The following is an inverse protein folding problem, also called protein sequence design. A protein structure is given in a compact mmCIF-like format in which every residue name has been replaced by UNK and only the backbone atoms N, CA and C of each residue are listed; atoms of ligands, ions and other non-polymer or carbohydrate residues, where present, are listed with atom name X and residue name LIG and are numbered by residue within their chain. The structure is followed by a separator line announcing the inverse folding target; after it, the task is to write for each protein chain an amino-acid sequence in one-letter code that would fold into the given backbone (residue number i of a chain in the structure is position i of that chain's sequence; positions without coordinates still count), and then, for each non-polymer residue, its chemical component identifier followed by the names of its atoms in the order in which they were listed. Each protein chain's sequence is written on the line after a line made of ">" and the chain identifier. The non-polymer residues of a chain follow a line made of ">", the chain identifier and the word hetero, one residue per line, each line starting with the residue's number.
data_IF_194521182825
#
_entry.id   IF_194521182825
#
_cell.length_a   1.000
_cell.length_b   1.000
_cell.length_c   1.000
_cell.angle_alpha   90.00
_cell.angle_beta   90.00
_cell.angle_gamma   90.00
#
_symmetry.space_group_name_H-M   'P 1'
#
loop_
_entity.id
_entity.type
_entity.pdbx_description
1 polymer ?
#
# COMPACT_ATOMS: atom_id res chain seq x y z
N UNK A 1 -4.82 -14.29 -15.51
CA UNK A 1 -5.03 -12.82 -14.60
C UNK A 1 -3.86 -12.13 -14.34
N UNK A 2 -4.21 -10.52 -15.03
CA UNK A 2 -3.20 -9.34 -14.74
C UNK A 2 -2.72 -9.54 -13.79
N UNK A 3 -1.68 -8.29 -13.70
CA UNK A 3 -0.88 -8.22 -12.14
C UNK A 3 -2.07 -6.80 -11.78
N UNK A 4 -2.58 -6.10 -12.24
CA UNK A 4 -3.82 -5.78 -11.97
C UNK A 4 -5.06 -5.90 -11.22
N UNK A 5 -5.09 -7.44 -11.82
CA UNK A 5 -6.53 -7.74 -11.28
C UNK A 5 -5.72 -8.93 -9.82
N UNK A 6 -4.68 -9.12 -9.82
CA UNK A 6 -3.67 -9.15 -8.72
C UNK A 6 -3.94 -8.08 -7.48
N UNK A 7 -3.27 -7.48 -7.72
CA UNK A 7 -3.60 -6.27 -6.91
C UNK A 7 -4.94 -5.78 -6.66
N UNK A 8 -5.99 -5.86 -7.12
CA UNK A 8 -7.04 -5.53 -6.82
C UNK A 8 -8.00 -6.56 -5.75
N UNK A 9 -7.73 -7.94 -6.13
CA UNK A 9 -8.11 -8.89 -5.33
C UNK A 9 -7.73 -8.86 -3.95
N UNK A 10 -6.79 -8.71 -4.01
CA UNK A 10 -5.38 -8.69 -2.72
C UNK A 10 -6.25 -7.42 -1.48
N UNK A 11 -6.10 -6.06 -2.37
CA UNK A 11 -7.05 -4.94 -1.14
C UNK A 11 -8.83 -5.45 -1.19
N UNK A 12 -9.62 -5.98 -2.00
CA UNK A 12 -10.46 -6.38 -1.51
C UNK A 12 -10.96 -7.74 -0.78
N UNK A 13 -9.95 -8.30 -0.66
CA UNK A 13 -9.90 -9.65 0.54
C UNK A 13 -10.38 -9.18 1.86
N UNK A 14 -8.94 -8.20 2.13
CA UNK A 14 -8.45 -7.43 3.62
C UNK A 14 -9.90 -6.66 3.98
N UNK A 15 -10.22 -6.05 2.75
CA UNK A 15 -11.43 -5.18 3.21
C UNK A 15 -12.38 -5.87 3.45
N UNK A 16 -13.18 -7.08 2.97
CA UNK A 16 -14.18 -7.98 3.49
C UNK A 16 -13.77 -8.25 5.05
N UNK A 17 -12.36 -8.45 5.80
CA UNK A 17 -12.32 -8.85 6.36
C UNK A 17 -12.18 -7.34 7.78
N UNK A 18 -12.61 -6.54 7.26
CA UNK A 18 -12.70 -5.03 7.94
C UNK A 18 -11.54 -4.12 7.98
N UNK A 19 -10.48 -4.49 7.21
CA UNK A 19 -8.92 -3.43 7.27
C UNK A 19 -9.82 -2.43 5.89
N UNK A 20 -9.40 -0.82 6.28
CA UNK A 20 -9.45 -0.31 5.67
C UNK A 20 -8.67 -0.02 4.44
N UNK A 21 -8.64 0.49 3.13
CA UNK A 21 -7.77 0.31 2.13
C UNK A 21 -7.20 2.04 2.17
N UNK A 22 -5.92 2.04 2.40
CA UNK A 22 -5.07 3.32 2.46
C UNK A 22 -4.17 3.41 1.27
N UNK A 23 -4.52 4.42 0.15
CA UNK A 23 -3.41 4.67 -0.85
C UNK A 23 -1.71 4.43 -0.38
N UNK A 24 -1.19 4.39 -1.19
CA UNK A 24 0.61 4.48 -0.98
C UNK A 24 0.95 5.80 -0.58
N UNK A 25 1.82 5.72 0.37
CA UNK A 25 2.26 6.87 0.92
C UNK A 25 3.64 7.17 -0.14
N UNK A 26 4.15 8.67 -0.36
CA UNK A 26 5.00 9.44 -1.07
C UNK A 26 6.68 8.09 -0.81
N UNK A 27 7.32 8.20 -2.18
CA UNK A 27 8.52 7.29 -1.71
C UNK A 27 9.52 8.31 -0.92
N UNK A 28 9.14 9.66 -1.12
CA UNK A 28 10.24 10.29 -0.24
C UNK A 28 9.26 10.55 0.93
N UNK A 29 10.04 10.21 2.05
CA UNK A 29 9.69 10.33 3.72
C UNK A 29 9.65 11.96 4.31
N UNK A 30 8.00 11.97 4.71
CA UNK A 30 7.41 13.42 4.97
C UNK A 30 8.53 13.50 6.30
N UNK A 31 8.38 13.12 7.42
CA UNK A 31 8.77 13.03 8.97
C UNK A 31 10.21 12.13 9.17
N UNK A 32 10.55 11.33 8.58
CA UNK A 32 11.79 10.36 9.09
C UNK A 32 13.16 11.10 8.13
N UNK A 33 13.66 11.76 9.31
CA UNK A 33 14.98 12.34 8.56
C UNK A 33 16.60 11.10 8.45
N UNK A 34 16.26 9.95 9.02
CA UNK A 34 16.75 8.99 8.99
C UNK A 34 17.04 7.86 7.68
N UNK A 35 15.72 7.56 7.09
CA UNK A 35 15.19 7.42 6.05
C UNK A 35 15.09 7.89 4.55
N UNK A 36 16.04 7.45 3.75
CA UNK A 36 16.08 7.94 2.15
C UNK A 36 14.63 7.70 1.76
N UNK A 37 14.80 6.89 1.60
CA UNK A 37 13.23 6.27 0.90
C UNK A 37 12.14 5.57 1.36
N UNK A 38 10.74 5.47 0.88
CA UNK A 38 9.89 4.30 1.68
C UNK A 38 10.71 2.89 1.11
N UNK A 39 10.88 2.38 1.88
CA UNK A 39 11.08 1.13 1.72
C UNK A 39 9.67 -0.31 1.99
N UNK A 40 8.90 0.11 2.92
CA UNK A 40 8.08 -0.58 3.42
C UNK A 40 7.07 -0.21 3.63
#
# INVERSE_FOLDING_TARGET
>A
MRADEIRTRFLEYFARQGHEIRPSSSLVPADDPTLLFTNA
#
